data_IF_964394352475
#
_entry.id   IF_964394352475
#
_cell.length_a   1.000
_cell.length_b   1.000
_cell.length_c   1.000
_cell.angle_alpha   90.00
_cell.angle_beta   90.00
_cell.angle_gamma   90.00
#
_symmetry.space_group_name_H-M   'P 1'
#
loop_
_entity.id
_entity.type
_entity.pdbx_description
1 polymer ?
#
# COMPACT_ATOMS: atom_id res chain seq x y z
N UNK A 1 9.84 -4.52 -22.88
CA UNK A 1 9.87 -6.11 -23.00
C UNK A 1 9.75 -6.31 -21.34
N UNK A 2 9.35 -6.55 -20.59
CA UNK A 2 9.86 -6.77 -19.51
C UNK A 2 10.35 -7.57 -19.36
N UNK A 3 11.60 -8.26 -18.94
CA UNK A 3 11.94 -9.28 -18.98
C UNK A 3 13.12 -9.37 -17.38
N UNK A 4 12.07 -10.27 -16.63
CA UNK A 4 12.59 -10.46 -15.18
C UNK A 4 13.28 -11.89 -15.04
N UNK A 5 14.57 -11.65 -14.83
CA UNK A 5 15.50 -12.70 -14.97
C UNK A 5 14.94 -13.75 -13.89
N UNK A 6 14.69 -14.92 -14.28
CA UNK A 6 14.98 -16.36 -13.02
C UNK A 6 15.16 -16.17 -11.78
N UNK A 7 15.42 -14.96 -10.85
CA UNK A 7 15.51 -14.72 -9.23
C UNK A 7 14.70 -15.74 -8.67
N UNK A 8 15.77 -16.60 -8.28
CA UNK A 8 15.20 -17.15 -7.05
C UNK A 8 14.20 -16.84 -6.07
N UNK A 9 14.52 -15.78 -5.61
CA UNK A 9 13.54 -15.56 -4.55
C UNK A 9 12.75 -13.64 -5.08
N UNK A 10 11.26 -13.69 -5.23
CA UNK A 10 10.81 -12.58 -5.92
C UNK A 10 10.43 -11.61 -3.93
N UNK A 11 10.76 -10.41 -4.22
CA UNK A 11 10.45 -9.75 -3.24
C UNK A 11 9.60 -8.61 -3.87
N UNK A 12 8.28 -8.85 -3.85
CA UNK A 12 7.62 -7.50 -4.29
C UNK A 12 6.86 -6.70 -3.33
N UNK A 13 6.99 -5.37 -3.40
CA UNK A 13 6.28 -4.38 -2.80
C UNK A 13 5.57 -3.63 -3.62
N UNK A 14 4.58 -3.74 -2.71
CA UNK A 14 3.21 -2.99 -3.80
C UNK A 14 2.48 -1.57 -2.41
N UNK A 15 2.73 -0.53 -3.23
CA UNK A 15 2.16 0.98 -2.81
C UNK A 15 1.04 1.58 -3.06
N UNK A 16 -0.34 1.90 -2.48
CA UNK A 16 -1.42 2.86 -2.20
C UNK A 16 -0.92 3.67 -1.38
N UNK A 17 -0.20 5.18 -2.14
CA UNK A 17 0.04 5.84 -1.27
C UNK A 17 -0.73 7.30 -1.15
N UNK A 18 -1.03 7.57 0.36
CA UNK A 18 -2.00 8.21 0.54
C UNK A 18 -1.06 8.83 1.66
N UNK A 19 -1.33 10.45 1.96
CA UNK A 19 -0.67 10.87 2.94
C UNK A 19 -1.21 10.85 4.31
N UNK A 20 -2.56 9.79 4.90
CA UNK A 20 -2.80 9.73 5.81
C UNK A 20 -2.60 8.39 6.10
N UNK A 21 -2.67 6.97 5.37
CA UNK A 21 -2.43 5.76 5.39
C UNK A 21 -2.05 4.94 4.44
N UNK A 22 -0.84 5.19 4.08
CA UNK A 22 -0.55 4.46 2.62
C UNK A 22 -0.49 3.24 3.10
N UNK A 23 -1.23 2.63 2.22
CA UNK A 23 -1.23 1.15 2.32
C UNK A 23 0.32 0.33 1.32
N UNK A 24 0.69 -0.76 1.86
CA UNK A 24 1.93 -1.04 1.50
C UNK A 24 1.34 -3.05 1.55
N UNK A 25 1.79 -3.72 0.73
CA UNK A 25 1.61 -4.86 0.28
C UNK A 25 2.84 -5.61 -0.10
N UNK A 26 3.12 -6.50 0.60
CA UNK A 26 4.57 -6.66 0.61
C UNK A 26 4.26 -8.46 0.35
N UNK A 27 5.30 -9.21 -0.54
CA UNK A 27 4.86 -10.66 -1.10
C UNK A 27 6.47 -11.18 -1.39
N UNK A 28 6.75 -12.25 -0.54
CA UNK A 28 8.04 -12.75 -0.65
C UNK A 28 8.30 -14.52 -1.28
N UNK A 29 8.42 -14.72 -1.79
CA UNK A 29 8.62 -15.55 -2.70
C UNK A 29 8.98 -16.58 -1.78
N UNK A 30 9.75 -16.59 -1.24
CA UNK A 30 9.99 -17.75 0.11
C UNK A 30 9.47 -18.38 0.47
N UNK A 31 9.01 -17.72 1.44
CA UNK A 31 7.47 -17.84 2.04
C UNK A 31 6.40 -18.21 1.36
N UNK A 32 5.82 -17.78 0.65
CA UNK A 32 4.99 -17.33 -0.27
C UNK A 32 3.55 -17.16 0.70
N UNK A 33 3.96 -15.46 1.13
CA UNK A 33 3.42 -15.06 2.70
C UNK A 33 3.34 -13.66 1.90
N UNK A 34 2.13 -13.04 2.43
CA UNK A 34 1.69 -12.10 2.25
C UNK A 34 2.05 -10.60 3.88
N UNK A 35 2.67 -9.56 3.81
CA UNK A 35 2.82 -8.67 5.14
C UNK A 35 1.95 -7.55 4.17
N UNK A 36 1.34 -6.69 5.48
CA UNK A 36 1.17 -5.14 5.03
C UNK A 36 1.51 -4.26 6.26
N UNK A 37 1.26 -3.69 5.40
CA UNK A 37 1.77 -1.93 6.20
C UNK A 37 1.21 -1.15 6.06
N UNK A 38 0.62 -0.34 6.77
CA UNK A 38 -0.04 0.99 6.75
C UNK A 38 0.75 1.92 8.12
N UNK A 39 0.55 3.14 7.43
CA UNK A 39 1.41 4.46 8.21
C UNK A 39 0.55 5.47 8.54
N UNK A 40 -0.37 5.38 9.49
CA UNK A 40 -1.58 5.85 9.86
C UNK A 40 -1.29 6.98 10.45
N UNK A 41 -1.82 7.91 10.35
CA UNK A 41 -2.18 9.21 10.84
C UNK A 41 -3.12 8.67 12.21
N UNK A 42 -2.40 9.88 13.02
CA UNK A 42 -3.16 9.50 14.48
C UNK A 42 -4.38 9.90 14.56
N UNK A 43 -5.75 9.27 15.29
CA UNK A 43 -7.00 9.83 15.30
C UNK A 43 -7.86 9.99 14.08
N UNK A 44 -7.36 9.40 12.99
CA UNK A 44 -8.26 8.80 11.73
C UNK A 44 -8.95 7.60 11.91
N UNK A 45 -10.09 8.26 11.55
CA UNK A 45 -11.53 7.72 11.84
C UNK A 45 -12.45 7.84 13.12
N UNK A 46 -13.59 6.96 13.43
CA UNK A 46 -14.64 6.99 14.08
C UNK A 46 -13.75 5.91 15.25
N UNK A 47 -14.35 5.76 16.71
CA UNK A 47 -14.00 5.75 17.76
C UNK A 47 -13.78 3.92 17.25
N UNK A 48 -14.86 3.64 16.88
CA UNK A 48 -15.25 2.28 16.36
C UNK A 48 -14.11 1.87 15.57
N UNK A 49 -13.77 2.68 14.60
CA UNK A 49 -12.56 1.89 13.47
C UNK A 49 -11.12 2.53 14.00
N UNK A 50 -10.84 3.37 14.88
CA UNK A 50 -9.63 2.99 15.59
C UNK A 50 -9.43 1.86 16.50
N UNK A 51 -10.58 1.22 17.21
CA UNK A 51 -10.29 0.14 17.89
C UNK A 51 -10.17 -0.86 16.92
N UNK A 52 -10.73 -1.06 16.15
CA UNK A 52 -10.22 -2.23 14.71
C UNK A 52 -8.97 -1.82 14.17
N UNK A 53 -8.17 -0.59 14.21
CA UNK A 53 -7.01 -0.35 14.16
C UNK A 53 -5.94 -0.85 15.25
N UNK A 54 -6.44 -0.59 16.32
CA UNK A 54 -5.39 -1.51 17.85
C UNK A 54 -5.78 -2.76 17.82
N UNK A 55 -6.86 -3.28 16.50
CA UNK A 55 -6.82 -4.59 16.59
C UNK A 55 -6.02 -5.39 15.86
N UNK A 56 -6.54 -4.80 14.75
CA UNK A 56 -5.25 -4.93 13.15
C UNK A 56 -3.35 -5.22 13.87
N UNK A 57 -3.67 -4.33 14.39
CA UNK A 57 -2.33 -4.07 14.62
C UNK A 57 -1.47 -4.98 15.89
N UNK A 58 -1.97 -6.18 16.14
CA UNK A 58 -1.82 -7.08 17.16
C UNK A 58 -1.56 -8.68 15.88
N UNK A 59 -1.77 -8.94 14.70
CA UNK A 59 -1.78 -9.47 13.52
C UNK A 59 -0.59 -9.31 13.08
N UNK A 60 0.24 -10.79 12.65
CA UNK A 60 1.79 -11.22 12.91
C UNK A 60 1.56 -10.65 11.20
N UNK A 61 0.53 -10.36 10.43
CA UNK A 61 0.89 -10.22 9.23
C UNK A 61 0.50 -8.70 8.43
N UNK A 62 0.63 -7.78 9.67
CA UNK A 62 0.21 -6.37 9.86
C UNK A 62 1.03 -5.17 10.85
N UNK A 63 1.96 -4.46 9.72
CA UNK A 63 2.86 -3.73 10.54
C UNK A 63 1.54 -2.74 10.68
N UNK A 64 1.14 -2.02 11.73
CA UNK A 64 0.71 -0.35 11.37
C UNK A 64 1.93 0.26 12.58
N UNK A 65 1.73 1.61 12.30
CA UNK A 65 2.75 2.61 12.58
C UNK A 65 1.61 3.32 12.39
N UNK A 66 1.62 4.59 13.54
CA UNK A 66 1.56 5.73 13.92
C UNK A 66 2.46 7.02 13.34
N UNK A 67 1.89 7.95 12.79
CA UNK A 67 2.52 8.84 12.37
C UNK A 67 2.73 10.10 13.00
N UNK A 68 3.87 10.43 13.29
CA UNK A 68 3.92 11.72 14.52
C UNK A 68 3.18 12.70 14.31
N UNK A 69 2.76 13.25 15.52
CA UNK A 69 1.74 14.79 15.14
C UNK A 69 3.10 15.90 14.11
N UNK A 70 2.12 15.43 12.95
CA UNK A 70 3.26 16.84 11.91
C UNK A 70 2.32 17.86 12.24
N UNK A 71 3.18 18.83 13.37
CA UNK A 71 3.29 20.47 12.76
C UNK A 71 3.01 20.86 11.62
N UNK A 72 2.15 21.30 10.91
CA UNK A 72 2.12 21.90 9.76
C UNK A 72 1.68 23.31 9.32
N UNK A 73 1.22 23.88 10.14
CA UNK A 73 1.09 25.44 10.53
C UNK A 73 2.14 25.86 11.42
N UNK A 74 2.74 26.79 10.64
CA UNK A 74 4.37 27.71 10.95
C UNK A 74 3.92 29.21 11.20
N UNK A 75 2.56 29.20 10.53
CA UNK A 75 2.32 31.11 10.54
C UNK A 75 2.98 31.47 8.85
N UNK A 76 3.51 31.13 8.16
CA UNK A 76 3.86 31.18 6.90
C UNK A 76 3.97 30.50 6.31
N UNK A 77 3.50 30.42 4.94
CA UNK A 77 3.50 29.83 3.73
C UNK A 77 4.57 28.68 3.23
N UNK A 78 5.91 29.28 3.37
CA UNK A 78 7.46 28.84 3.26
C UNK A 78 7.19 27.66 3.92
N UNK A 79 7.45 28.13 5.37
CA UNK A 79 7.67 27.50 6.64
C UNK A 79 6.74 26.14 6.17
N UNK A 80 5.33 26.18 5.75
CA UNK A 80 4.45 24.89 5.90
C UNK A 80 4.73 24.24 4.72
N UNK A 81 5.46 24.63 3.40
CA UNK A 81 5.99 23.64 2.03
C UNK A 81 7.32 23.23 3.05
N UNK A 82 8.06 23.65 3.71
CA UNK A 82 9.38 23.04 3.92
C UNK A 82 9.28 21.86 5.12
N UNK A 83 7.84 22.28 5.80
CA UNK A 83 7.54 21.29 7.00
C UNK A 83 6.59 19.64 6.26
N UNK A 84 6.47 20.29 5.36
CA UNK A 84 5.38 19.09 4.45
C UNK A 84 7.05 17.99 3.45
N UNK A 85 7.62 18.79 3.30
CA UNK A 85 9.19 17.60 2.77
C UNK A 85 9.71 17.00 3.71
N UNK A 86 9.64 17.69 4.63
CA UNK A 86 10.21 16.85 5.89
C UNK A 86 9.93 15.89 6.59
N UNK A 87 7.90 16.33 6.30
CA UNK A 87 7.04 15.01 6.78
C UNK A 87 6.89 13.94 5.81
N UNK A 88 7.07 14.42 4.49
CA UNK A 88 7.38 13.35 3.86
C UNK A 88 8.52 12.49 3.45
N UNK A 89 10.01 13.11 4.10
CA UNK A 89 10.91 12.26 3.87
C UNK A 89 10.76 11.39 4.93
N UNK A 90 10.12 11.63 6.35
CA UNK A 90 10.33 11.14 7.63
C UNK A 90 9.52 9.93 7.31
N UNK A 91 8.21 9.71 6.78
CA UNK A 91 7.41 8.91 6.38
C UNK A 91 8.03 7.88 5.79
N UNK A 92 8.53 8.30 4.85
CA UNK A 92 9.70 7.27 3.57
C UNK A 92 10.81 6.48 4.21
N UNK A 93 11.11 7.41 5.10
CA UNK A 93 12.45 6.50 6.00
C UNK A 93 11.45 5.69 6.66
N UNK A 94 10.78 6.12 7.52
CA UNK A 94 9.83 4.78 8.39
C UNK A 94 9.46 3.34 7.57
N UNK A 95 8.93 4.19 6.59
CA UNK A 95 8.24 2.82 5.72
C UNK A 95 8.96 1.89 5.25
N UNK A 96 10.17 2.77 4.75
CA UNK A 96 11.52 2.16 3.85
C UNK A 96 12.10 0.77 4.71
N UNK A 97 12.43 1.79 6.16
CA UNK A 97 12.88 0.85 7.33
C UNK A 97 12.16 -0.53 7.55
N UNK A 98 10.55 -0.46 7.73
CA UNK A 98 10.12 -1.75 8.15
C UNK A 98 9.99 -2.69 7.06
N UNK A 99 10.07 -2.47 5.69
CA UNK A 99 10.19 -2.44 4.52
C UNK A 99 11.27 -3.72 4.21
N UNK A 100 12.51 -2.99 4.93
CA UNK A 100 14.02 -3.35 5.73
C UNK A 100 13.70 -4.75 6.22
N UNK A 101 13.11 -4.14 7.32
CA UNK A 101 12.84 -5.46 8.51
C UNK A 101 11.78 -6.43 8.30
N UNK A 102 11.32 -6.30 7.50
CA UNK A 102 10.40 -7.56 6.21
C UNK A 102 11.33 -8.46 5.75
N UNK A 103 11.88 -7.86 4.71
CA UNK A 103 12.55 -8.34 3.58
C UNK A 103 14.39 -8.98 4.06
N UNK A 104 14.98 -8.01 4.50
CA UNK A 104 16.23 -7.83 4.55
C UNK A 104 17.20 -6.88 3.77
N UNK A 105 18.05 -5.81 4.30
CA UNK A 105 18.95 -5.39 3.38
C UNK A 105 19.29 -5.32 2.39
N UNK A 106 19.94 -6.77 2.13
CA UNK A 106 20.88 -7.10 0.61
C UNK A 106 20.14 -8.27 -0.41
N UNK A 107 18.62 -7.54 -0.42
CA UNK A 107 18.02 -8.28 -1.36
C UNK A 107 17.27 -7.49 -2.66
N UNK A 108 16.92 -8.23 -3.51
CA UNK A 108 16.58 -7.65 -4.80
C UNK A 108 14.77 -7.55 -4.67
N UNK A 109 14.77 -5.96 -4.69
CA UNK A 109 13.45 -5.40 -4.66
C UNK A 109 12.61 -5.01 -5.41
N UNK A 110 11.30 -5.83 -6.13
CA UNK A 110 10.64 -5.23 -7.31
C UNK A 110 9.63 -4.05 -6.35
N UNK A 111 9.68 -2.94 -7.11
CA UNK A 111 8.35 -2.10 -6.54
C UNK A 111 7.49 -1.66 -7.61
N UNK A 112 6.37 -1.60 -6.86
CA UNK A 112 5.40 -0.83 -7.78
C UNK A 112 4.22 0.10 -7.02
N UNK A 113 3.75 1.55 -7.53
CA UNK A 113 2.63 2.13 -7.44
C UNK A 113 1.72 2.13 -7.76
N UNK A 114 0.56 2.26 -7.05
CA UNK A 114 -0.85 2.40 -8.04
C UNK A 114 -0.86 4.31 -8.24
N UNK A 115 -1.39 4.01 -9.26
CA UNK A 115 -0.86 5.92 -10.26
C UNK A 115 -2.10 6.40 -9.57
N UNK A 116 -2.21 7.44 -9.51
CA UNK A 116 -3.12 8.99 -8.90
C UNK A 116 -4.02 8.96 -9.93
N UNK A 117 -5.30 9.00 -9.27
CA UNK A 117 -6.34 9.19 -10.54
C UNK A 117 -6.49 10.86 -9.97
N UNK A 118 -6.69 11.68 -11.18
CA UNK A 118 -6.71 13.38 -10.93
C UNK A 118 -8.20 13.74 -10.74
N UNK A 119 -9.43 12.60 -10.55
CA UNK A 119 -10.34 12.81 -11.16
C UNK A 119 -11.36 13.10 -9.06
N UNK A 120 -10.18 12.71 -8.39
CA UNK A 120 -11.09 13.12 -6.80
C UNK A 120 -11.45 14.33 -6.69
N UNK A 121 -12.62 14.13 -5.94
CA UNK A 121 -13.37 15.46 -5.59
C UNK A 121 -12.30 16.10 -4.25
N UNK A 122 -10.77 16.43 -4.29
CA UNK A 122 -10.52 16.49 -2.93
C UNK A 122 -9.51 17.55 -4.04
N UNK A 123 -9.55 19.09 -3.82
CA UNK A 123 -8.98 19.62 -4.54
C UNK A 123 -7.69 20.09 -4.84
N UNK A 124 -6.65 20.51 -5.85
CA UNK A 124 -5.76 20.31 -6.59
C UNK A 124 -4.61 20.34 -5.82
N UNK A 125 -4.47 20.89 -4.38
CA UNK A 125 -3.44 20.92 -3.83
C UNK A 125 -3.10 19.24 -2.99
N UNK A 126 -4.31 19.14 -2.57
CA UNK A 126 -4.18 17.45 -2.30
C UNK A 126 -3.26 16.26 -2.83
N UNK A 127 -3.58 16.61 -4.19
CA UNK A 127 -3.27 15.65 -5.84
C UNK A 127 -1.56 15.93 -5.54
N UNK A 128 -1.26 17.27 -5.60
CA UNK A 128 0.23 17.63 -5.77
C UNK A 128 1.01 17.47 -4.01
N UNK A 129 0.35 17.80 -3.03
CA UNK A 129 1.04 16.82 -1.73
C UNK A 129 1.07 15.39 -1.75
N UNK A 130 0.04 14.41 -2.31
CA UNK A 130 0.69 12.92 -2.18
C UNK A 130 1.11 12.52 -3.28
N UNK A 131 1.15 13.36 -4.81
CA UNK A 131 2.65 12.93 -6.06
C UNK A 131 3.54 13.58 -5.44
N UNK A 132 3.92 14.59 -4.41
CA UNK A 132 5.11 14.91 -4.18
C UNK A 132 5.48 13.87 -2.94
N UNK A 133 4.95 13.74 -2.23
CA UNK A 133 5.08 12.65 -1.29
C UNK A 133 5.69 11.11 -1.99
N UNK A 134 4.74 10.90 -2.67
CA UNK A 134 4.91 9.76 -3.43
C UNK A 134 6.41 9.60 -4.22
N UNK A 135 6.79 10.69 -4.99
CA UNK A 135 7.81 11.02 -5.64
C UNK A 135 9.59 10.73 -4.39
N UNK A 136 8.90 11.95 -3.49
CA UNK A 136 10.22 10.97 -2.19
C UNK A 136 10.52 9.87 -1.90
N UNK A 137 9.12 9.56 -1.36
CA UNK A 137 9.35 7.82 -1.14
C UNK A 137 9.94 7.04 -1.98
N UNK A 138 9.54 6.97 -3.77
CA UNK A 138 10.27 5.99 -4.64
C UNK A 138 11.64 6.66 -4.67
N UNK A 139 11.91 8.02 -4.80
CA UNK A 139 13.61 8.65 -4.74
C UNK A 139 14.25 7.71 -3.64
N UNK A 140 14.00 7.70 -2.18
CA UNK A 140 14.13 6.94 -0.92
C UNK A 140 15.03 5.88 -0.96
N UNK A 141 13.27 5.02 -1.84
CA UNK A 141 13.34 3.51 -1.96
C UNK A 141 14.79 3.63 -2.84
N UNK A 142 14.45 3.80 -4.32
CA UNK A 142 15.67 3.81 -5.20
C UNK A 142 16.95 4.53 -4.88
N UNK A 143 17.23 4.79 -3.64
CA UNK A 143 18.36 5.25 -2.90
C UNK A 143 19.31 4.19 -2.35
N UNK A 144 18.45 3.55 -1.50
CA UNK A 144 17.96 2.77 0.00
C UNK A 144 18.20 1.49 -0.12
N UNK A 145 17.57 1.06 -1.86
CA UNK A 145 17.03 -0.58 -1.64
C UNK A 145 17.73 -1.10 -3.38
N UNK A 146 18.38 -2.30 -3.07
CA UNK A 146 18.67 -3.04 -4.85
C UNK A 146 17.34 -2.73 -5.12
N UNK A 147 16.86 -2.00 -6.12
CA UNK A 147 15.93 -1.80 -6.55
C UNK A 147 16.09 -2.46 -8.06
N UNK A 148 15.32 -3.52 -7.98
CA UNK A 148 15.08 -3.89 -9.87
C UNK A 148 14.45 -2.84 -10.74
N UNK A 149 13.48 -2.88 -10.82
CA UNK A 149 12.97 -1.44 -11.32
C UNK A 149 11.53 -1.02 -10.34
N UNK A 150 10.95 -0.25 -11.15
CA UNK A 150 9.59 0.80 -10.01
C UNK A 150 8.58 0.84 -11.16
N UNK A 151 7.51 0.16 -10.92
CA UNK A 151 6.71 0.07 -11.77
C UNK A 151 5.22 1.41 -11.30
N UNK A 152 4.26 1.80 -12.51
CA UNK A 152 3.40 2.54 -12.05
C UNK A 152 1.66 1.81 -12.88
N UNK A 153 1.52 1.30 -11.95
CA UNK A 153 0.00 0.96 -12.84
C UNK A 153 -1.31 1.83 -12.15
N UNK A 154 -1.99 2.08 -13.62
CA UNK A 154 -3.14 2.81 -13.21
C UNK A 154 -4.51 1.99 -12.64
N UNK A 155 -4.98 3.30 -11.85
CA UNK A 155 -6.23 2.38 -10.90
C UNK A 155 -7.21 1.55 -11.62
N UNK A 156 -7.49 1.70 -12.75
CA UNK A 156 -8.23 1.18 -13.82
C UNK A 156 -8.02 -0.08 -13.88
N UNK A 157 -6.72 -0.62 -14.32
CA UNK A 157 -6.15 -1.61 -14.11
C UNK A 157 -6.04 -2.55 -13.22
N UNK A 158 -5.98 -2.18 -11.59
CA UNK A 158 -6.25 -3.10 -10.84
C UNK A 158 -7.49 -3.39 -10.40
N UNK A 159 -8.36 -2.31 -10.79
CA UNK A 159 -10.12 -2.74 -10.95
C UNK A 159 -10.72 -3.64 -11.78
N UNK A 160 -9.98 -3.57 -12.94
CA UNK A 160 -10.41 -4.89 -14.17
C UNK A 160 -9.71 -5.81 -13.80
N UNK A 161 -8.77 -6.23 -12.59
CA UNK A 161 -8.22 -7.33 -12.69
C UNK A 161 -9.44 -7.70 -11.54
N UNK A 162 -9.72 -6.95 -10.28
CA UNK A 162 -10.81 -7.13 -9.47
C UNK A 162 -12.20 -7.60 -10.39
N UNK A 163 -12.35 -7.08 -11.47
CA UNK A 163 -13.29 -7.33 -12.32
C UNK A 163 -13.81 -6.42 -13.12
N UNK A 164 -14.13 -5.25 -13.15
CA UNK A 164 -14.21 -3.80 -13.59
C UNK A 164 -13.81 -2.60 -13.49
N UNK A 165 -13.11 -2.67 -14.76
CA UNK A 165 -12.62 -0.90 -14.52
C UNK A 165 -12.88 0.46 -13.70
N UNK A 166 -14.66 0.44 -13.44
CA UNK A 166 -15.26 1.35 -12.73
C UNK A 166 -15.54 1.08 -11.42
N UNK A 167 -14.89 0.05 -10.66
CA UNK A 167 -15.88 0.37 -9.23
C UNK A 167 -15.19 1.11 -8.77
N UNK A 168 -15.97 1.10 -7.38
CA UNK A 168 -15.59 2.41 -6.79
C UNK A 168 -15.08 1.72 -5.30
N UNK A 169 -14.67 2.64 -4.41
CA UNK A 169 -13.98 1.47 -3.00
C UNK A 169 -15.14 0.24 -2.53
N UNK A 170 -16.65 0.62 -2.12
CA UNK A 170 -17.41 -0.30 -1.51
C UNK A 170 -17.34 -1.40 -2.54
N UNK A 171 -16.98 -2.05 -4.02
CA UNK A 171 -17.49 -2.82 -4.76
C UNK A 171 -16.20 -3.02 -4.63
N UNK A 172 -15.25 -2.48 -5.08
CA UNK A 172 -13.46 -3.00 -4.69
C UNK A 172 -13.47 -4.10 -3.53
N UNK A 173 -13.63 -3.67 -2.09
CA UNK A 173 -13.87 -4.17 -1.26
C UNK A 173 -14.74 -5.37 -1.25
N UNK A 174 -15.80 -4.93 -1.64
CA UNK A 174 -16.62 -6.51 -1.55
C UNK A 174 -15.82 -7.51 -2.79
N UNK A 175 -15.05 -7.27 -3.37
CA UNK A 175 -14.43 -8.16 -4.51
C UNK A 175 -13.05 -8.19 -3.62
N UNK A 176 -12.83 -7.88 -2.83
CA UNK A 176 -11.35 -8.30 -1.59
C UNK A 176 -12.23 -9.34 -1.25
N UNK A 177 -13.52 -9.06 0.22
CA UNK A 177 -14.36 -10.20 0.58
C UNK A 177 -14.58 -11.53 0.44
N UNK A 178 -14.80 -11.31 -0.77
CA UNK A 178 -14.62 -12.29 -1.30
C UNK A 178 -13.84 -13.26 -2.59
N UNK A 179 -12.55 -12.76 -2.08
CA UNK A 179 -11.86 -13.73 -2.88
C UNK A 179 -11.73 -13.98 -4.22
N UNK A 180 -11.88 -12.77 -5.39
CA UNK A 180 -12.21 -13.38 -6.75
C UNK A 180 -11.21 -13.21 -7.43
N UNK A 181 -9.73 -13.18 -6.98
CA UNK A 181 -9.09 -14.05 -7.24
C UNK A 181 -8.31 -14.93 -7.04
N UNK A 182 -9.09 -15.57 -6.26
CA UNK A 182 -8.83 -16.89 -5.79
C UNK A 182 -7.59 -17.17 -5.04
N UNK A 183 -6.88 -16.37 -4.21
CA UNK A 183 -5.74 -16.60 -3.88
C UNK A 183 -5.74 -17.09 -2.47
N UNK A 184 -5.26 -18.16 -2.50
CA UNK A 184 -4.96 -19.33 -1.31
C UNK A 184 -4.38 -18.86 0.05
N UNK A 185 -2.93 -18.02 -0.36
CA UNK A 185 -2.51 -16.91 0.42
C UNK A 185 -2.81 -15.98 1.28
N UNK A 186 -4.02 -15.15 0.30
CA UNK A 186 -4.42 -14.23 0.86
C UNK A 186 -5.41 -14.89 1.93
N UNK A 187 -6.47 -15.50 1.56
CA UNK A 187 -7.30 -16.37 2.90
C UNK A 187 -6.60 -17.27 3.89
N UNK A 188 -4.87 -17.66 3.78
CA UNK A 188 -4.61 -17.68 5.37
C UNK A 188 -4.52 -16.42 6.17
N UNK A 189 -4.25 -15.22 5.43
CA UNK A 189 -3.67 -14.00 6.23
C UNK A 189 -4.55 -13.46 7.28
N UNK A 190 -4.06 -13.38 8.52
CA UNK A 190 -4.76 -13.16 9.43
C UNK A 190 -5.89 -11.93 9.39
N UNK A 191 -5.33 -10.45 8.81
CA UNK A 191 -5.80 -9.46 8.69
C UNK A 191 -7.27 -10.05 7.43
N UNK A 192 -6.95 -10.81 6.17
CA UNK A 192 -7.97 -11.21 5.36
C UNK A 192 -9.31 -11.74 6.54
N UNK A 193 -9.08 -12.45 6.88
CA UNK A 193 -9.91 -13.55 8.11
C UNK A 193 -10.88 -12.63 8.46
N UNK A 194 -9.93 -11.14 9.51
CA UNK A 194 -11.03 -10.19 10.17
C UNK A 194 -11.67 -9.49 9.25
N UNK A 195 -11.41 -8.91 8.24
CA UNK A 195 -11.64 -7.75 7.81
C UNK A 195 -13.52 -9.38 7.03
N UNK A 196 -13.32 -10.24 6.83
CA UNK A 196 -13.93 -11.24 6.46
C UNK A 196 -15.33 -11.50 7.59
N UNK A 197 -14.96 -11.73 8.57
CA UNK A 197 -15.48 -11.89 9.96
C UNK A 197 -16.08 -10.72 10.69
N UNK A 198 -15.60 -9.94 11.13
CA UNK A 198 -15.61 -8.54 11.64
C UNK A 198 -16.16 -7.49 11.04
N UNK A 199 -15.72 -7.19 9.85
CA UNK A 199 -15.75 -5.91 8.99
C UNK A 199 -17.19 -6.14 8.02
N UNK A 200 -16.78 -6.94 7.65
CA UNK A 200 -17.81 -7.49 6.43
C UNK A 200 -18.30 -6.29 5.16
N UNK A 201 -19.66 -6.42 4.26
CA UNK A 201 -19.89 -5.50 3.53
C UNK A 201 -19.89 -4.13 3.73
N UNK A 202 -19.28 -3.08 3.81
CA UNK A 202 -19.85 -1.58 3.96
C UNK A 202 -19.76 -0.95 3.17
N UNK A 203 -20.80 0.42 3.40
CA UNK A 203 -20.47 1.29 2.00
C UNK A 203 -19.44 2.33 2.63
N UNK A 204 -18.86 2.93 3.42
CA UNK A 204 -17.84 3.33 3.93
C UNK A 204 -16.55 2.04 3.99
N UNK A 205 -15.77 1.74 3.11
CA UNK A 205 -14.52 1.14 3.95
C UNK A 205 -13.59 1.92 4.58
N UNK A 206 -13.22 0.99 6.23
CA UNK A 206 -12.61 1.89 7.26
C UNK A 206 -11.46 2.49 7.02
N UNK A 207 -10.44 3.06 7.12
CA UNK A 207 -9.27 3.32 7.13
C UNK A 207 -8.26 2.34 8.24
N UNK A 208 -6.93 2.21 7.89
CA UNK A 208 -6.59 2.08 6.79
C UNK A 208 -7.18 0.11 5.22
N UNK A 209 -8.57 0.13 5.73
CA UNK A 209 -8.47 -1.36 5.44
C UNK A 209 -8.42 -1.22 3.23
N UNK A 210 -8.79 0.40 3.13
CA UNK A 210 -9.12 0.82 1.63
C UNK A 210 -7.65 0.62 1.02
N UNK A 211 -6.36 1.52 1.41
CA UNK A 211 -5.46 1.77 1.22
C UNK A 211 -4.34 0.61 1.07
N UNK A 212 -4.90 -0.55 1.39
CA UNK A 212 -4.39 -1.84 1.99
C UNK A 212 -5.03 -2.83 1.03
N UNK A 213 -6.45 -2.30 0.72
CA UNK A 213 -7.18 -3.58 -0.24
C UNK A 213 -6.23 -2.95 -1.51
N UNK A 214 -6.42 -2.32 -1.86
CA UNK A 214 -5.66 -1.77 -3.22
C UNK A 214 -3.99 -1.96 -3.13
N UNK A 215 -3.52 -1.78 -2.16
CA UNK A 215 -1.93 -2.40 -2.47
C UNK A 215 -1.87 -3.66 -2.87
N UNK A 216 -3.21 -4.66 -2.30
CA UNK A 216 -2.92 -5.97 -2.67
C UNK A 216 -3.74 -6.69 -3.62
N UNK A 217 -4.12 -5.32 -4.40
CA UNK A 217 -4.56 -5.80 -5.53
C UNK A 217 -3.51 -5.71 -6.90
N UNK A 218 -2.95 -4.28 -6.73
CA UNK A 218 -1.85 -4.09 -7.36
C UNK A 218 -0.36 -5.09 -7.13
N UNK A 219 -0.63 -5.73 -6.11
CA UNK A 219 0.29 -7.01 -5.16
C UNK A 219 -0.09 -8.23 -6.60
N UNK A 220 -1.37 -9.14 -6.58
CA UNK A 220 -1.78 -9.75 -6.74
C UNK A 220 -1.63 -9.68 -8.35
N UNK A 221 -2.15 -8.82 -8.80
CA UNK A 221 -2.20 -8.37 -10.41
C UNK A 221 -0.88 -8.37 -10.85
N UNK A 222 0.27 -7.36 -10.28
CA UNK A 222 1.55 -8.11 -10.82
C UNK A 222 1.81 -9.19 -11.08
N UNK A 223 1.94 -10.01 -9.87
CA UNK A 223 2.13 -11.41 -9.74
C UNK A 223 2.00 -12.24 -10.47
N UNK A 224 0.50 -11.79 -11.18
CA UNK A 224 -0.33 -13.03 -12.30
C UNK A 224 0.78 -12.33 -13.54
N UNK A 225 0.86 -11.41 -13.85
CA UNK A 225 1.89 -10.73 -14.83
C UNK A 225 3.18 -11.30 -15.08
N UNK A 226 3.78 -11.79 -14.07
CA UNK A 226 5.20 -12.44 -13.61
C UNK A 226 4.69 -14.01 -13.88
N UNK A 227 3.82 -14.52 -12.93
CA UNK A 227 3.23 -15.85 -13.15
C UNK A 227 2.85 -16.62 -14.96
N UNK A 228 2.92 -15.51 -15.62
CA UNK A 228 3.23 -15.80 -17.07
C UNK A 228 4.43 -15.56 -17.58
N UNK A 229 5.48 -15.96 -16.96
CA UNK A 229 6.89 -15.93 -17.53
C UNK A 229 7.16 -16.26 -16.87
N UNK A 230 7.14 -17.05 -15.51
CA UNK A 230 8.20 -17.82 -14.71
C UNK A 230 7.72 -19.32 -15.11
N UNK A 231 8.68 -19.66 -15.62
CA UNK A 231 8.91 -20.94 -16.00
C UNK A 231 8.63 -22.37 -14.64
N UNK A 232 7.80 -23.43 -15.51
CA UNK A 232 7.34 -24.05 -14.83
C UNK A 232 9.03 -25.08 -14.21
#
# INVERSE_FOLDING_TARGET
>A
MLQWVKESNLNLVTVDFSLNSPGICIWTSDTNEYQFISYLKAGTGTKAEQKRQEEISTFSDVTLFHQPDWKTKFGDYSKNEFAKIKRYREMASDIISEIVNIIGETKDYYIAFEGSSYGSKMGTNNIIDMAAGAAILKHQMMELLDVKDILTVAPTTIKKHAGKGNMNKAALWTAFLNNVCESPELAKTPLYKYCVSEIGEVKKVPKPFDDLVDAWFLNHYLLTQLEGKLPN
#
